data_IF_917594418415
#
_entry.id   IF_917594418415
#
_cell.length_a   1.000
_cell.length_b   1.000
_cell.length_c   1.000
_cell.angle_alpha   90.00
_cell.angle_beta   90.00
_cell.angle_gamma   90.00
#
_symmetry.space_group_name_H-M   'P 1'
#
loop_
_entity.id
_entity.type
_entity.pdbx_description
1 polymer ?
#
# COMPACT_ATOMS: atom_id res chain seq x y z
N UNK A 1 25.25 -7.19 -34.96
CA UNK A 1 24.03 -7.44 -34.95
C UNK A 1 23.53 -8.04 -33.55
N UNK A 2 23.34 -7.62 -32.85
CA UNK A 2 22.96 -9.01 -31.46
C UNK A 2 21.09 -8.12 -30.78
N UNK A 3 20.42 -9.14 -31.31
CA UNK A 3 19.01 -8.60 -30.99
C UNK A 3 19.01 -9.10 -29.63
N UNK A 4 18.82 -8.07 -28.33
CA UNK A 4 18.39 -8.55 -27.27
C UNK A 4 16.82 -8.57 -27.05
N UNK A 5 16.43 -10.04 -27.61
CA UNK A 5 15.04 -10.16 -26.91
C UNK A 5 14.94 -9.98 -25.93
N UNK A 6 14.34 -8.52 -25.03
CA UNK A 6 13.99 -9.00 -23.61
C UNK A 6 12.74 -9.27 -23.75
N UNK A 7 11.74 -10.14 -22.16
CA UNK A 7 10.76 -10.74 -22.19
C UNK A 7 10.00 -10.05 -21.71
N UNK A 8 8.28 -10.10 -22.65
CA UNK A 8 7.24 -9.98 -22.09
C UNK A 8 6.28 -10.87 -21.23
N UNK A 9 5.70 -10.58 -20.18
CA UNK A 9 4.82 -11.16 -19.93
C UNK A 9 3.16 -11.18 -20.25
N UNK A 10 3.58 -10.68 -21.12
CA UNK A 10 1.94 -11.55 -22.36
C UNK A 10 2.60 -11.54 -23.73
N UNK A 11 3.74 -11.66 -24.46
CA UNK A 11 4.03 -12.46 -25.62
C UNK A 11 3.29 -11.91 -26.99
N UNK A 12 2.61 -10.74 -26.87
CA UNK A 12 2.51 -10.05 -28.85
C UNK A 12 3.04 -8.71 -28.22
N UNK A 13 4.15 -8.76 -29.35
CA UNK A 13 5.26 -7.29 -29.88
C UNK A 13 4.23 -7.15 -30.58
N UNK A 14 3.46 -5.98 -30.44
CA UNK A 14 2.95 -5.42 -31.67
C UNK A 14 3.95 -4.93 -32.37
N UNK A 15 3.46 -5.51 -33.57
CA UNK A 15 4.87 -5.48 -34.71
C UNK A 15 4.70 -3.89 -35.19
N UNK A 16 6.40 -3.48 -34.65
CA UNK A 16 7.18 -2.32 -34.76
C UNK A 16 6.58 -2.54 -36.78
N UNK A 17 6.41 -1.49 -37.29
CA UNK A 17 6.24 -1.05 -38.40
C UNK A 17 7.16 -0.70 -38.99
N UNK A 18 7.70 0.63 -37.92
CA UNK A 18 8.88 1.32 -38.70
C UNK A 18 10.02 1.64 -37.03
N UNK A 19 11.04 1.47 -37.16
CA UNK A 19 11.84 1.22 -35.63
C UNK A 19 12.47 2.94 -35.61
N UNK A 20 12.23 3.78 -35.39
CA UNK A 20 12.36 4.95 -34.82
C UNK A 20 13.38 5.48 -34.07
N UNK A 21 13.97 4.46 -33.17
CA UNK A 21 15.47 4.38 -32.29
C UNK A 21 16.24 5.07 -32.56
N UNK A 22 16.83 5.46 -34.28
CA UNK A 22 18.14 5.82 -34.28
C UNK A 22 17.64 7.46 -34.34
N UNK A 23 16.50 7.97 -34.65
CA UNK A 23 15.85 8.88 -34.86
C UNK A 23 15.79 9.58 -33.59
N UNK A 24 15.34 8.78 -32.50
CA UNK A 24 14.96 9.37 -31.35
C UNK A 24 16.62 9.10 -30.85
N UNK A 25 17.69 8.86 -30.79
CA UNK A 25 18.80 8.96 -29.91
C UNK A 25 19.71 10.20 -30.62
N UNK A 26 19.42 10.56 -31.82
CA UNK A 26 20.23 12.01 -32.49
C UNK A 26 19.22 13.07 -31.23
N UNK A 27 18.04 13.32 -31.83
CA UNK A 27 17.08 14.06 -31.54
C UNK A 27 16.95 14.31 -29.96
N UNK A 28 17.06 13.27 -29.20
CA UNK A 28 16.73 13.50 -28.02
C UNK A 28 17.85 14.24 -27.44
N UNK A 29 19.15 14.24 -27.39
CA UNK A 29 20.77 15.26 -26.95
C UNK A 29 20.16 16.13 -27.58
N UNK A 30 19.72 16.75 -28.55
CA UNK A 30 19.38 18.07 -29.28
C UNK A 30 18.26 19.15 -28.20
N UNK A 31 17.07 18.12 -27.85
CA UNK A 31 16.51 18.66 -27.01
C UNK A 31 16.63 18.77 -25.50
N UNK A 32 17.25 18.18 -25.37
CA UNK A 32 17.97 18.40 -23.89
C UNK A 32 19.21 19.39 -23.47
N UNK A 33 19.73 19.85 -24.65
CA UNK A 33 20.87 20.79 -25.37
C UNK A 33 19.68 22.02 -25.21
N UNK A 34 18.47 22.20 -26.40
CA UNK A 34 17.71 23.50 -26.42
C UNK A 34 17.03 23.19 -25.77
N UNK A 35 16.14 22.65 -23.92
CA UNK A 35 15.72 22.97 -22.82
C UNK A 35 17.19 23.70 -21.68
N UNK A 36 18.50 22.59 -22.12
CA UNK A 36 19.59 23.43 -20.99
C UNK A 36 19.51 25.13 -21.60
N UNK A 37 19.11 25.09 -22.54
CA UNK A 37 19.80 27.05 -23.66
C UNK A 37 18.44 27.59 -23.39
N UNK A 38 16.96 27.06 -22.45
CA UNK A 38 15.94 27.61 -22.10
C UNK A 38 14.94 27.85 -23.15
N UNK A 39 15.01 26.87 -23.96
CA UNK A 39 13.81 26.48 -24.86
C UNK A 39 13.29 25.80 -24.92
N UNK A 40 12.88 25.59 -23.28
CA UNK A 40 12.05 24.17 -23.02
C UNK A 40 10.58 23.97 -23.96
N UNK A 41 9.68 25.29 -24.37
CA UNK A 41 8.64 24.69 -24.81
C UNK A 41 8.78 24.08 -26.17
N UNK A 42 10.08 25.33 -27.31
CA UNK A 42 9.97 24.57 -28.42
C UNK A 42 10.84 22.67 -28.76
N UNK A 43 11.39 22.55 -27.50
CA UNK A 43 12.29 20.94 -27.59
C UNK A 43 10.81 20.00 -27.09
N UNK A 44 10.13 20.34 -26.45
CA UNK A 44 8.64 20.04 -25.91
C UNK A 44 7.80 19.45 -27.24
N UNK A 45 7.90 20.77 -28.20
CA UNK A 45 6.61 20.37 -29.45
C UNK A 45 7.71 19.45 -30.23
N UNK A 46 9.12 19.89 -30.55
CA UNK A 46 9.46 18.99 -31.52
C UNK A 46 9.61 17.35 -31.05
N UNK A 47 9.23 17.11 -29.47
CA UNK A 47 9.55 15.78 -28.61
C UNK A 47 7.74 15.52 -29.19
N UNK A 48 7.15 16.16 -28.73
CA UNK A 48 5.75 15.99 -28.96
C UNK A 48 5.88 15.79 -30.46
N UNK A 49 6.14 16.07 -31.32
CA UNK A 49 5.97 15.74 -32.99
C UNK A 49 6.54 14.23 -33.87
N UNK A 50 7.37 14.20 -32.70
CA UNK A 50 8.21 12.91 -32.97
C UNK A 50 7.09 11.42 -31.91
N UNK A 51 6.55 11.84 -31.10
CA UNK A 51 5.89 11.24 -30.43
C UNK A 51 4.28 10.49 -31.23
N UNK A 52 3.89 11.80 -32.07
CA UNK A 52 3.08 11.51 -32.51
C UNK A 52 3.80 10.45 -33.69
N UNK A 53 4.45 10.59 -34.51
CA UNK A 53 5.29 9.47 -35.57
C UNK A 53 5.48 8.39 -34.85
N UNK A 54 6.09 8.55 -33.22
CA UNK A 54 6.33 6.68 -33.06
C UNK A 54 5.44 5.88 -32.78
N UNK A 55 3.99 6.46 -32.00
CA UNK A 55 2.94 6.28 -31.43
C UNK A 55 1.92 5.76 -32.30
N UNK A 56 2.00 6.10 -33.97
CA UNK A 56 1.25 5.82 -35.48
C UNK A 56 1.65 4.36 -35.41
N UNK A 57 3.31 4.48 -35.56
CA UNK A 57 4.30 3.39 -36.33
C UNK A 57 4.47 2.32 -35.05
N UNK A 58 3.31 2.75 -33.96
CA UNK A 58 3.13 1.81 -32.34
C UNK A 58 4.77 0.94 -32.16
N UNK A 59 5.94 2.07 -31.79
CA UNK A 59 6.98 1.76 -31.88
C UNK A 59 6.86 2.22 -30.23
N UNK A 60 6.34 1.25 -29.29
CA UNK A 60 6.71 1.46 -27.87
C UNK A 60 7.73 1.74 -27.05
N UNK A 61 9.14 1.10 -27.75
CA UNK A 61 10.26 1.40 -26.89
C UNK A 61 10.86 3.00 -27.26
N UNK A 62 10.63 3.73 -28.39
CA UNK A 62 10.95 5.10 -28.81
C UNK A 62 9.56 6.03 -28.18
N UNK A 63 8.57 5.42 -28.20
CA UNK A 63 7.77 6.73 -27.66
C UNK A 63 7.40 6.19 -26.03
N UNK A 64 7.84 5.43 -25.39
CA UNK A 64 8.18 5.42 -23.77
C UNK A 64 9.29 6.32 -23.74
N UNK A 65 10.70 6.32 -24.71
CA UNK A 65 11.77 7.19 -24.06
C UNK A 65 11.14 8.78 -24.16
N UNK A 66 10.48 8.93 -25.25
CA UNK A 66 9.89 10.66 -25.64
C UNK A 66 8.93 10.73 -24.51
N UNK A 67 8.47 10.01 -24.18
CA UNK A 67 7.51 10.41 -23.34
C UNK A 67 8.66 10.90 -21.40
N UNK A 68 9.37 9.78 -21.63
CA UNK A 68 10.04 9.82 -20.48
C UNK A 68 10.84 11.22 -19.90
N UNK A 69 11.59 11.61 -21.72
CA UNK A 69 12.74 12.58 -21.60
C UNK A 69 11.71 13.73 -21.51
N UNK A 70 10.54 14.22 -22.15
CA UNK A 70 9.42 15.21 -21.67
C UNK A 70 9.71 15.47 -20.59
N UNK A 71 9.24 14.42 -19.34
CA UNK A 71 8.81 14.33 -18.10
C UNK A 71 10.25 14.79 -17.43
N UNK A 72 11.41 14.01 -17.59
CA UNK A 72 12.34 14.77 -17.57
C UNK A 72 13.20 16.15 -17.77
N UNK A 73 12.54 16.58 -18.85
CA UNK A 73 13.39 18.27 -19.13
C UNK A 73 12.63 18.87 -18.57
N UNK A 74 10.96 18.55 -18.16
CA UNK A 74 10.06 19.47 -17.85
C UNK A 74 10.75 19.96 -15.92
N UNK A 75 11.27 18.16 -15.18
CA UNK A 75 11.76 18.29 -14.22
C UNK A 75 13.18 18.99 -14.12
N UNK A 76 14.10 18.82 -15.11
CA UNK A 76 15.24 19.89 -15.05
C UNK A 76 14.88 20.91 -14.97
N UNK A 77 14.16 22.08 -16.07
CA UNK A 77 14.09 23.39 -16.09
C UNK A 77 12.80 23.50 -14.58
N UNK A 78 12.68 22.96 -13.75
CA UNK A 78 11.85 22.76 -12.62
C UNK A 78 10.27 23.92 -12.68
N UNK A 79 10.16 23.20 -13.88
CA UNK A 79 8.37 23.79 -14.59
C UNK A 79 7.57 22.84 -14.06
N UNK A 80 7.02 22.96 -12.90
CA UNK A 80 6.01 22.06 -12.57
C UNK A 80 4.69 21.93 -13.09
N UNK A 81 4.37 22.92 -13.73
CA UNK A 81 3.00 23.57 -14.36
C UNK A 81 3.24 22.72 -15.49
N UNK A 82 4.04 23.51 -16.50
CA UNK A 82 4.23 22.96 -17.63
C UNK A 82 4.54 21.28 -17.62
N UNK A 83 5.13 20.04 -16.18
CA UNK A 83 5.06 19.16 -15.83
C UNK A 83 3.65 18.34 -16.18
N UNK A 84 2.65 19.00 -15.44
CA UNK A 84 1.45 18.81 -14.93
C UNK A 84 0.97 18.58 -16.40
N UNK A 85 0.47 19.69 -17.26
CA UNK A 85 -0.03 20.00 -18.27
C UNK A 85 0.52 18.65 -19.15
N UNK A 86 1.64 18.64 -19.55
CA UNK A 86 2.33 17.76 -20.55
C UNK A 86 1.72 16.45 -20.34
N UNK A 87 1.85 16.13 -18.65
CA UNK A 87 1.25 14.52 -18.30
C UNK A 87 -0.19 14.17 -18.69
N UNK A 88 -0.69 15.33 -18.46
CA UNK A 88 -2.40 15.54 -18.86
C UNK A 88 -2.54 15.30 -20.12
N UNK A 89 -1.90 15.79 -21.32
CA UNK A 89 -2.48 15.72 -22.31
C UNK A 89 -1.65 14.54 -22.63
N UNK A 90 -0.28 14.22 -22.28
CA UNK A 90 0.16 12.96 -23.53
C UNK A 90 -0.63 11.69 -23.11
N UNK A 91 -1.48 11.67 -21.43
CA UNK A 91 -2.09 10.48 -21.26
C UNK A 91 -3.56 10.75 -21.92
N UNK A 92 -4.47 11.96 -22.28
CA UNK A 92 -5.58 11.92 -22.89
C UNK A 92 -5.30 11.94 -24.69
N UNK A 93 -3.93 11.37 -25.22
CA UNK A 93 -3.93 11.45 -26.22
C UNK A 93 -4.94 9.97 -26.64
N UNK A 94 -5.38 9.93 -27.74
CA UNK A 94 -6.38 9.14 -28.42
C UNK A 94 -5.25 7.73 -29.10
N UNK A 95 -5.35 6.76 -28.50
CA UNK A 95 -4.53 5.34 -29.08
C UNK A 95 -3.06 5.89 -28.66
N UNK A 96 -2.97 6.01 -26.98
CA UNK A 96 -1.51 6.44 -26.71
C UNK A 96 -1.51 4.78 -25.94
N UNK A 97 0.14 4.30 -26.34
CA UNK A 97 0.39 2.85 -25.94
C UNK A 97 0.75 2.65 -24.39
N UNK A 98 0.07 1.48 -23.52
CA UNK A 98 -0.02 1.75 -22.80
C UNK A 98 1.10 1.42 -21.67
N UNK A 99 2.07 0.49 -22.32
CA UNK A 99 3.56 0.21 -21.49
C UNK A 99 4.19 1.95 -21.49
N UNK A 100 3.81 2.59 -22.54
CA UNK A 100 4.59 4.37 -22.76
C UNK A 100 3.99 5.20 -21.66
N UNK A 101 2.73 4.98 -21.24
CA UNK A 101 1.54 5.29 -20.08
C UNK A 101 2.66 5.23 -19.01
N UNK A 102 2.61 4.21 -18.58
CA UNK A 102 2.75 2.93 -17.47
C UNK A 102 4.32 3.53 -17.01
N UNK A 103 5.61 3.40 -18.12
CA UNK A 103 6.85 4.22 -17.54
C UNK A 103 7.08 6.10 -17.45
N UNK A 104 6.41 6.17 -18.44
CA UNK A 104 6.24 7.94 -18.01
C UNK A 104 5.70 7.75 -16.50
N UNK A 105 4.43 6.92 -16.21
CA UNK A 105 4.30 7.28 -14.42
C UNK A 105 5.03 6.80 -13.45
N UNK A 106 5.64 6.25 -13.87
CA UNK A 106 6.92 4.64 -12.87
C UNK A 106 7.71 6.36 -12.44
N UNK A 107 8.33 7.08 -13.65
CA UNK A 107 9.60 7.63 -13.77
C UNK A 107 9.07 9.32 -13.02
N UNK A 108 7.68 10.00 -12.95
CA UNK A 108 6.55 10.63 -12.31
C UNK A 108 6.92 10.24 -10.97
N UNK A 109 6.47 9.61 -10.49
CA UNK A 109 6.60 8.70 -8.82
C UNK A 109 8.11 8.60 -8.32
N UNK A 110 8.94 8.84 -9.54
CA UNK A 110 10.65 9.30 -8.60
C UNK A 110 10.53 10.43 -8.23
N UNK A 111 10.08 11.24 -9.06
CA UNK A 111 10.60 13.01 -8.66
C UNK A 111 9.45 12.99 -7.42
N UNK A 112 8.21 12.67 -7.38
CA UNK A 112 7.24 12.81 -6.20
C UNK A 112 8.07 12.68 -4.81
N UNK A 113 8.98 11.56 -4.91
CA UNK A 113 9.79 11.13 -3.61
C UNK A 113 10.77 12.44 -3.06
N UNK A 114 11.85 12.53 -4.71
CA UNK A 114 12.48 13.66 -4.53
C UNK A 114 12.00 14.79 -4.25
N UNK A 115 11.12 15.67 -4.27
CA UNK A 115 10.33 16.82 -4.31
C UNK A 115 10.14 17.10 -2.78
N UNK A 116 10.81 18.09 -2.33
CA UNK A 116 10.60 18.39 -1.47
C UNK A 116 9.79 19.59 -0.36
N UNK A 117 9.00 20.00 -1.22
CA UNK A 117 7.92 20.96 -1.48
C UNK A 117 7.09 20.67 -1.45
N UNK A 118 5.99 20.64 -0.40
CA UNK A 118 4.70 20.43 -0.48
C UNK A 118 3.70 20.52 -1.26
N UNK A 119 3.13 21.87 -1.57
CA UNK A 119 2.43 22.21 -2.35
C UNK A 119 2.73 21.65 -3.65
N UNK A 120 3.88 21.65 -4.10
CA UNK A 120 4.20 20.81 -5.38
C UNK A 120 3.63 19.99 -5.86
N UNK A 121 4.49 18.64 -4.52
CA UNK A 121 4.10 17.61 -3.90
C UNK A 121 2.58 17.01 -4.21
N UNK A 122 1.79 18.08 -3.62
CA UNK A 122 0.27 17.12 -3.55
C UNK A 122 -0.20 17.76 -5.15
N UNK A 123 0.28 18.88 -5.77
CA UNK A 123 -0.16 19.22 -7.13
C UNK A 123 0.18 17.84 -8.47
N UNK A 124 1.32 17.21 -8.22
CA UNK A 124 1.98 16.69 -8.66
C UNK A 124 1.29 15.23 -8.91
N UNK A 125 1.01 14.98 -7.42
CA UNK A 125 0.41 13.62 -7.02
C UNK A 125 -1.28 13.71 -7.26
N UNK A 126 -2.18 14.87 -7.41
CA UNK A 126 -3.38 14.71 -7.49
C UNK A 126 -3.14 15.12 -9.48
N UNK A 127 -2.67 15.09 -9.94
CA UNK A 127 -2.59 14.68 -11.64
C UNK A 127 -2.18 13.78 -12.10
N UNK A 128 -1.57 12.95 -10.98
CA UNK A 128 -0.95 11.32 -11.46
C UNK A 128 -2.39 10.52 -10.41
N UNK A 129 -3.23 10.91 -9.91
CA UNK A 129 -3.98 10.16 -9.26
C UNK A 129 -5.02 10.04 -10.39
N UNK A 130 -5.21 11.36 -11.03
CA UNK A 130 -6.62 11.83 -12.23
C UNK A 130 -5.83 11.51 -13.36
N UNK A 131 -4.81 11.06 -14.01
CA UNK A 131 -4.18 10.53 -15.46
C UNK A 131 -4.73 8.68 -14.65
N UNK A 132 -3.96 8.10 -13.59
CA UNK A 132 -3.89 6.67 -13.60
C UNK A 132 -5.55 6.36 -13.26
N UNK A 133 -6.60 7.54 -12.84
CA UNK A 133 -7.53 6.91 -12.38
C UNK A 133 -8.37 5.80 -13.82
N UNK A 134 -9.06 4.79 -13.50
CA UNK A 134 -9.22 3.79 -14.66
C UNK A 134 -8.65 3.12 -15.26
N UNK A 135 -7.14 3.22 -14.99
CA UNK A 135 -6.29 2.17 -15.47
C UNK A 135 -5.73 1.09 -14.78
N UNK A 136 -6.39 -0.66 -15.03
CA UNK A 136 -5.72 -1.50 -14.93
C UNK A 136 -4.03 -1.84 -14.44
N UNK A 137 -3.62 -1.09 -15.81
CA UNK A 137 -2.04 -1.46 -16.19
C UNK A 137 -0.79 -0.02 -15.22
N UNK A 138 -1.57 0.43 -14.55
CA UNK A 138 -1.17 1.70 -13.60
C UNK A 138 -1.78 1.37 -12.57
N UNK A 139 -2.48 0.67 -11.83
CA UNK A 139 -3.28 0.42 -10.75
C UNK A 139 -2.14 0.52 -9.28
N UNK A 140 -0.98 -0.46 -9.40
CA UNK A 140 -0.52 -0.49 -8.10
C UNK A 140 0.53 1.04 -7.80
N UNK A 141 0.41 1.54 -9.02
CA UNK A 141 1.81 2.90 -8.50
C UNK A 141 0.42 4.18 -8.47
N UNK A 142 -0.87 3.42 -8.98
CA UNK A 142 -1.84 4.82 -8.07
C UNK A 142 -2.02 4.16 -6.35
N UNK A 143 -2.06 3.21 -6.12
CA UNK A 143 -2.17 2.68 -4.54
C UNK A 143 -0.78 2.84 -4.24
N UNK A 144 0.38 2.82 -4.64
CA UNK A 144 1.43 3.80 -3.92
C UNK A 144 1.24 5.28 -3.85
N UNK A 145 1.21 5.88 -4.54
CA UNK A 145 1.16 7.45 -4.88
C UNK A 145 -0.14 7.70 -3.75
N UNK A 146 -1.41 7.10 -3.52
CA UNK A 146 -2.52 7.55 -2.74
C UNK A 146 -1.99 7.18 -0.92
N UNK A 147 -1.31 6.44 -1.31
CA UNK A 147 -0.49 5.78 0.17
C UNK A 147 0.21 7.17 0.58
N UNK A 148 0.83 7.23 -0.37
CA UNK A 148 1.68 8.84 -0.13
C UNK A 148 1.16 10.07 -0.02
N UNK A 149 0.53 10.22 -0.50
CA UNK A 149 -1.01 11.44 -0.33
C UNK A 149 -1.85 11.14 1.00
N UNK A 150 -2.05 10.53 1.78
CA UNK A 150 -2.98 10.15 2.88
C UNK A 150 -2.39 9.94 3.94
N UNK A 151 -1.07 10.00 3.75
CA UNK A 151 0.52 10.00 4.81
C UNK A 151 0.89 11.67 4.74
N UNK A 152 0.63 12.32 3.95
CA UNK A 152 0.79 13.96 3.77
C UNK A 152 -0.23 14.28 4.57
N UNK A 153 -1.38 13.68 3.89
CA UNK A 153 -2.40 14.47 5.39
C UNK A 153 -2.72 14.19 6.27
N UNK A 154 -2.37 12.93 6.68
CA UNK A 154 -1.93 12.89 7.89
C UNK A 154 -0.92 13.72 8.77
N UNK A 155 -0.17 13.83 8.27
CA UNK A 155 1.13 14.81 8.57
C UNK A 155 0.53 16.12 8.89
N UNK A 156 -0.50 16.63 8.14
CA UNK A 156 -1.01 17.75 8.07
C UNK A 156 -2.00 17.84 9.14
N UNK A 157 -2.48 16.77 9.85
CA UNK A 157 -4.10 16.85 10.92
C UNK A 157 -4.99 16.03 9.98
N UNK A 158 -4.91 15.98 9.05
CA UNK A 158 -6.38 15.97 7.86
C UNK A 158 -6.58 14.91 8.08
N UNK A 159 -6.66 14.11 9.28
CA UNK A 159 -7.14 12.41 9.47
C UNK A 159 -7.58 12.02 8.78
N UNK A 160 -9.25 12.75 8.92
CA UNK A 160 -10.42 12.33 8.29
C UNK A 160 -10.48 11.84 6.63
N UNK A 161 -9.52 13.10 6.27
CA UNK A 161 -9.61 13.25 4.99
C UNK A 161 -8.68 12.11 4.30
N UNK A 162 -7.71 12.23 5.05
CA UNK A 162 -6.61 10.62 4.57
C UNK A 162 -7.64 9.22 5.15
N UNK A 163 -8.31 8.96 5.99
CA UNK A 163 -8.93 8.20 6.08
C UNK A 163 -9.60 7.76 4.72
N UNK A 164 -10.63 8.68 4.64
CA UNK A 164 -11.97 8.65 3.16
C UNK A 164 -10.80 8.27 1.87
N UNK A 165 -9.64 8.94 1.70
CA UNK A 165 -8.74 8.93 -0.04
C UNK A 165 -8.12 7.68 0.44
N UNK A 166 -7.80 6.86 1.51
CA UNK A 166 -7.25 5.69 1.61
C UNK A 166 -8.43 4.55 0.99
N UNK A 167 -9.84 4.85 1.55
CA UNK A 167 -10.76 4.09 1.46
C UNK A 167 -11.59 4.03 0.28
N UNK A 168 -11.15 4.84 -0.50
CA UNK A 168 -11.91 4.84 -1.79
C UNK A 168 -11.40 3.50 -2.60
N UNK A 169 -9.87 3.21 -2.85
CA UNK A 169 -9.11 2.39 -2.83
C UNK A 169 -9.60 1.03 -2.36
N UNK A 170 -10.05 -0.39 -3.35
CA UNK A 170 -10.02 -1.30 -3.20
C UNK A 170 -9.10 -1.64 -3.50
N UNK A 171 -8.27 -2.36 -3.49
CA UNK A 171 -6.59 -2.77 -3.20
C UNK A 171 -6.73 -4.17 -3.25
N UNK A 172 -7.92 -4.70 -2.61
CA UNK A 172 -8.68 -6.46 -2.86
C UNK A 172 -8.33 -7.34 -3.85
N UNK A 173 -9.08 -6.05 -5.10
CA UNK A 173 -9.57 -6.39 -6.67
C UNK A 173 -8.23 -6.83 -7.23
N UNK A 174 -7.59 -5.49 -7.04
CA UNK A 174 -6.13 -5.38 -7.99
C UNK A 174 -5.39 -6.71 -7.77
N UNK A 175 -5.46 -7.64 -9.08
CA UNK A 175 -4.73 -8.95 -9.71
C UNK A 175 -3.68 -9.23 -9.46
N UNK A 176 -2.73 -7.66 -9.88
CA UNK A 176 -1.46 -7.23 -10.24
C UNK A 176 -0.12 -7.35 -9.04
N UNK A 177 -0.80 -7.06 -7.92
CA UNK A 177 -0.76 -6.74 -6.90
C UNK A 177 -0.59 -7.88 -5.75
N UNK A 178 0.91 -7.93 -4.96
CA UNK A 178 1.84 -8.85 -4.11
C UNK A 178 0.75 -9.04 -3.10
N UNK A 179 0.45 -10.20 -2.25
CA UNK A 179 -0.59 -10.04 -1.27
C UNK A 179 -0.57 -9.36 0.09
N UNK A 180 1.20 -9.44 -0.13
CA UNK A 180 1.45 -8.85 1.58
C UNK A 180 1.88 -7.04 1.45
N UNK A 181 2.00 -6.59 0.32
CA UNK A 181 1.44 -5.40 -0.10
C UNK A 181 -0.05 -4.89 0.41
N UNK A 182 -0.90 -6.02 -0.26
CA UNK A 182 -2.30 -5.38 -0.04
C UNK A 182 -2.40 -5.77 1.29
N UNK A 183 -1.79 -6.63 2.32
CA UNK A 183 -2.42 -6.50 3.61
C UNK A 183 -2.08 -5.61 4.31
N UNK A 184 -0.78 -5.33 3.93
CA UNK A 184 -0.04 -3.66 4.24
C UNK A 184 -0.81 -2.91 4.49
N UNK A 185 -1.44 -2.61 2.71
CA UNK A 185 -2.87 -1.52 2.91
C UNK A 185 -3.93 -1.44 3.32
N UNK A 186 -4.16 -2.48 3.78
CA UNK A 186 -5.29 -2.48 4.84
C UNK A 186 -5.73 -3.02 5.78
N UNK A 187 -4.42 -3.18 6.83
CA UNK A 187 -4.08 -2.35 7.79
C UNK A 187 -3.41 -0.96 7.92
N UNK A 188 -3.26 -0.69 7.45
CA UNK A 188 -2.56 1.20 7.15
C UNK A 188 -4.16 1.49 7.16
N UNK A 189 -5.35 1.49 6.54
CA UNK A 189 -6.65 1.84 6.21
C UNK A 189 -7.07 1.53 7.62
N UNK A 190 -7.04 0.57 8.49
CA UNK A 190 -7.67 -0.12 9.68
C UNK A 190 -7.32 1.16 10.65
N UNK A 191 -6.04 1.60 10.63
CA UNK A 191 -4.89 2.48 11.66
C UNK A 191 -5.75 3.91 11.40
N UNK A 192 -5.92 4.47 10.16
CA UNK A 192 -6.48 5.49 9.99
C UNK A 192 -8.19 5.50 10.41
N UNK A 193 -8.67 4.72 10.29
CA UNK A 193 -10.28 4.45 10.44
C UNK A 193 -10.16 4.18 11.98
N UNK A 194 -9.42 3.74 12.58
CA UNK A 194 -9.32 4.05 14.04
C UNK A 194 -9.12 5.18 14.92
N UNK A 195 -8.00 6.33 14.05
CA UNK A 195 -7.75 7.15 14.10
C UNK A 195 -8.66 8.25 14.25
N UNK A 196 -9.81 8.07 13.29
CA UNK A 196 -11.09 8.39 13.12
C UNK A 196 -11.97 8.42 14.20
N UNK A 197 -12.14 7.18 14.96
CA UNK A 197 -12.70 6.63 15.75
C UNK A 197 -14.47 5.68 15.18
N UNK A 198 -13.69 5.68 13.58
CA UNK A 198 -14.90 4.76 13.03
C UNK A 198 -14.62 3.02 12.91
N UNK A 199 -15.58 2.52 14.42
CA UNK A 199 -14.88 1.04 14.52
C UNK A 199 -15.82 0.30 13.76
N UNK A 200 -16.80 1.05 13.14
CA UNK A 200 -17.50 0.09 12.42
C UNK A 200 -16.92 -0.36 11.29
N UNK A 201 -16.47 1.02 10.95
CA UNK A 201 -16.09 0.71 9.41
C UNK A 201 -14.93 -0.45 9.74
N UNK A 202 -14.02 0.08 10.62
CA UNK A 202 -12.54 -0.60 10.77
C UNK A 202 -13.42 -2.40 10.82
N UNK A 203 -14.24 -3.11 11.74
CA UNK A 203 -14.90 -4.43 10.99
C UNK A 203 -14.92 -4.50 9.97
N UNK A 204 -15.48 -3.69 9.32
CA UNK A 204 -15.95 -3.82 7.60
C UNK A 204 -14.63 -4.62 7.32
N UNK A 205 -13.33 -3.48 7.16
CA UNK A 205 -12.34 -3.91 6.31
C UNK A 205 -11.68 -5.07 7.46
N UNK A 206 -11.41 -5.06 8.30
CA UNK A 206 -10.80 -6.63 8.63
C UNK A 206 -11.29 -7.75 8.45
N UNK A 207 -12.52 -8.03 8.01
CA UNK A 207 -13.27 -9.11 7.29
C UNK A 207 -12.68 -9.39 5.73
N UNK A 208 -12.12 -8.46 5.38
CA UNK A 208 -11.58 -8.38 4.18
C UNK A 208 -10.26 -9.33 3.54
N UNK A 209 -9.64 -9.28 5.35
CA UNK A 209 -8.29 -9.79 5.37
C UNK A 209 -8.50 -12.03 5.79
N UNK A 210 -7.81 -12.42 4.77
CA UNK A 210 -7.82 -13.63 5.23
C UNK A 210 -7.02 -14.45 5.92
N UNK A 211 -7.90 -14.59 7.18
CA UNK A 211 -6.53 -15.29 8.50
C UNK A 211 -5.81 -16.42 8.19
N UNK A 212 -5.60 -17.17 6.79
CA UNK A 212 -5.07 -17.96 6.18
C UNK A 212 -3.48 -17.27 5.84
N UNK A 213 -3.66 -16.30 5.70
CA UNK A 213 -2.57 -15.16 4.95
C UNK A 213 -1.19 -15.59 6.42
N UNK A 214 -1.89 -15.11 7.54
CA UNK A 214 -0.84 -15.31 8.69
C UNK A 214 -0.58 -16.21 9.30
N UNK A 215 -0.38 -17.39 8.93
CA UNK A 215 -0.10 -19.09 8.85
C UNK A 215 1.21 -19.37 7.77
N UNK A 216 1.52 -18.22 6.90
CA UNK A 216 2.29 -18.02 5.95
C UNK A 216 3.81 -17.92 6.83
N UNK A 217 5.06 -18.29 6.72
CA UNK A 217 6.10 -17.78 6.98
C UNK A 217 6.55 -16.57 6.60
N UNK A 218 6.87 -15.28 7.57
CA UNK A 218 7.63 -14.41 6.94
C UNK A 218 6.44 -13.20 7.19
N UNK A 219 5.04 -13.27 7.39
CA UNK A 219 4.02 -12.61 7.31
C UNK A 219 3.94 -12.55 9.11
N UNK A 220 4.32 -12.52 10.06
CA UNK A 220 4.52 -12.74 11.68
C UNK A 220 4.21 -11.39 12.14
N UNK A 221 5.44 -10.29 11.37
CA UNK A 221 5.04 -8.98 11.74
C UNK A 221 3.58 -8.25 11.59
N UNK A 222 3.17 -8.53 10.03
CA UNK A 222 1.64 -8.34 9.74
C UNK A 222 0.68 -8.81 10.58
N UNK A 223 0.74 -9.87 10.73
CA UNK A 223 -0.05 -10.61 12.23
C UNK A 223 -0.33 -10.26 13.60
N UNK A 224 1.14 -9.47 13.71
CA UNK A 224 1.05 -8.86 15.19
C UNK A 224 0.26 -7.41 14.71
N UNK A 225 0.55 -6.54 14.07
CA UNK A 225 0.14 -5.49 13.62
C UNK A 225 -1.63 -5.32 13.36
N UNK A 226 -1.80 -6.56 13.08
CA UNK A 226 -3.60 -6.57 12.79
C UNK A 226 -3.86 -7.40 14.12
N UNK A 227 -3.45 -7.72 14.86
CA UNK A 227 -4.54 -8.43 16.33
C UNK A 227 -4.36 -7.38 17.28
N UNK A 228 -3.47 -6.44 17.41
CA UNK A 228 -3.04 -5.37 17.86
C UNK A 228 -4.12 -3.93 17.80
N UNK A 229 -4.16 -3.84 16.18
CA UNK A 229 -5.69 -2.94 16.24
C UNK A 229 -6.66 -3.53 16.22
N UNK A 230 -7.08 -4.29 15.83
CA UNK A 230 -8.22 -5.66 16.16
C UNK A 230 -8.88 -5.38 17.71
N UNK A 231 -7.37 -5.99 18.77
CA UNK A 231 -8.19 -5.49 20.29
C UNK A 231 -8.08 -3.79 20.50
N UNK A 232 -7.89 -2.96 20.07
CA UNK A 232 -8.51 -1.60 19.81
C UNK A 232 -9.55 -1.44 19.87
N UNK A 233 -10.28 -2.37 18.59
CA UNK A 233 -11.39 -1.92 18.46
C UNK A 233 -12.37 -2.68 19.14
N UNK A 234 -12.26 -3.99 19.54
CA UNK A 234 -12.40 -4.98 20.57
C UNK A 234 -12.96 -4.13 21.51
N UNK A 235 -12.09 -3.68 22.25
CA UNK A 235 -11.85 -3.06 23.48
C UNK A 235 -12.79 -2.02 23.91
N UNK A 236 -12.75 -1.01 22.46
CA UNK A 236 -14.35 -0.14 22.69
C UNK A 236 -15.31 -0.33 22.71
N UNK A 237 -15.32 -1.87 21.90
CA UNK A 237 -16.77 -2.16 21.88
C UNK A 237 -17.34 -3.29 23.35
N UNK A 238 -16.47 -3.30 24.29
CA UNK A 238 -16.42 -4.58 25.44
C UNK A 238 -16.61 -5.33 25.14
N UNK A 239 -15.91 -6.03 23.96
CA UNK A 239 -16.28 -7.39 23.75
C UNK A 239 -14.76 -8.81 24.17
N UNK A 240 -14.73 -8.89 25.33
CA UNK A 240 -13.78 -9.52 25.89
C UNK A 240 -13.47 -10.38 25.65
N UNK A 241 -14.44 -11.22 25.27
CA UNK A 241 -14.54 -13.10 24.72
C UNK A 241 -13.37 -12.80 23.67
N UNK A 242 -13.47 -11.81 22.47
CA UNK A 242 -12.90 -11.76 20.82
C UNK A 242 -11.03 -11.22 21.22
N UNK A 243 -11.32 -10.30 22.43
CA UNK A 243 -10.02 -9.90 22.33
C UNK A 243 -8.99 -11.08 23.21
N UNK A 244 -9.89 -11.47 24.08
CA UNK A 244 -9.01 -12.84 24.78
C UNK A 244 -8.52 -13.76 23.62
N UNK A 245 -9.34 -14.60 22.04
CA UNK A 245 -8.90 -14.84 21.06
C UNK A 245 -7.98 -14.06 20.75
N UNK A 246 -7.63 -12.72 20.56
CA UNK A 246 -6.87 -12.30 19.80
C UNK A 246 -5.32 -12.34 20.23
N UNK A 247 -5.48 -12.16 21.79
CA UNK A 247 -4.47 -12.15 22.42
C UNK A 247 -3.41 -13.61 22.69
N UNK A 248 -4.34 -14.44 22.40
CA UNK A 248 -3.99 -16.09 21.64
C UNK A 248 -3.55 -16.27 20.89
N UNK A 249 -4.01 -15.73 20.00
CA UNK A 249 -2.87 -15.57 18.59
C UNK A 249 -1.74 -15.01 18.39
N UNK A 250 -1.75 -13.98 19.15
CA UNK A 250 -0.44 -13.45 19.59
C UNK A 250 0.59 -14.15 19.81
N UNK A 251 0.03 -14.59 21.28
CA UNK A 251 0.82 -15.44 21.86
C UNK A 251 1.16 -17.40 21.13
N UNK A 252 0.46 -17.52 20.11
CA UNK A 252 0.61 -18.93 19.57
C UNK A 252 1.65 -18.22 18.29
N UNK A 253 2.38 -16.72 18.46
CA UNK A 253 3.27 -16.47 17.40
C UNK A 253 4.56 -16.76 17.62
N UNK A 254 5.50 -17.43 16.50
CA UNK A 254 7.02 -17.66 17.19
C UNK A 254 7.91 -16.70 18.29
N UNK A 255 7.97 -15.45 17.01
CA UNK A 255 8.77 -14.30 17.89
C UNK A 255 8.43 -14.07 18.95
N UNK A 256 6.98 -14.21 19.16
CA UNK A 256 6.44 -14.19 20.83
C UNK A 256 7.21 -14.95 21.63
N UNK A 257 6.32 -16.43 21.06
CA UNK A 257 7.09 -17.44 22.14
C UNK A 257 8.75 -18.13 22.84
N UNK A 258 9.59 -16.90 21.68
CA UNK A 258 11.04 -16.91 21.91
C UNK A 258 11.21 -15.94 22.80
N UNK A 259 10.62 -14.51 22.84
CA UNK A 259 10.93 -13.35 23.59
C UNK A 259 10.01 -13.88 25.39
N UNK A 260 10.93 -14.04 25.94
CA UNK A 260 10.29 -14.27 27.89
C UNK A 260 9.60 -13.03 27.97
N UNK A 261 9.50 -11.79 27.69
CA UNK A 261 9.21 -10.40 28.76
C UNK A 261 7.49 -10.86 27.77
N UNK A 262 7.36 -11.03 26.65
CA UNK A 262 6.47 -10.48 25.35
C UNK A 262 5.24 -11.66 25.72
N UNK A 263 5.91 -13.22 25.72
CA UNK A 263 5.02 -13.85 25.73
C UNK A 263 4.01 -14.29 27.19
N UNK A 264 4.89 -13.70 28.67
CA UNK A 264 4.82 -13.50 29.40
C UNK A 264 3.10 -12.20 29.86
N UNK A 265 3.49 -11.07 29.18
CA UNK A 265 2.45 -9.77 28.71
C UNK A 265 1.38 -10.62 28.00
N UNK A 266 1.64 -11.35 26.52
CA UNK A 266 0.39 -11.87 26.46
C UNK A 266 -0.51 -13.03 27.15
N UNK A 267 0.17 -13.99 27.77
CA UNK A 267 -0.69 -14.90 28.43
C UNK A 267 -1.19 -14.24 29.66
N UNK A 268 -0.75 -13.32 30.38
CA UNK A 268 -0.96 -11.90 31.53
C UNK A 268 -2.56 -11.87 30.92
N UNK A 269 -2.33 -10.77 29.61
CA UNK A 269 -3.57 -10.42 29.17
C UNK A 269 -4.71 -11.09 28.76
N UNK A 270 -4.43 -12.37 28.12
CA UNK A 270 -5.27 -13.60 27.87
C UNK A 270 -6.03 -13.60 29.22
N UNK A 271 -5.65 -14.32 30.39
CA UNK A 271 -5.84 -14.73 31.28
C UNK A 271 -6.90 -12.98 32.19
N UNK A 272 -6.28 -12.34 31.79
CA UNK A 272 -7.62 -10.89 32.41
C UNK A 272 -8.36 -11.20 31.95
N UNK A 273 -8.58 -11.05 30.15
CA UNK A 273 -9.50 -10.76 29.75
C UNK A 273 -10.33 -12.01 30.01
N UNK A 274 -10.01 -13.56 30.14
CA UNK A 274 -11.05 -14.22 29.88
C UNK A 274 -11.73 -14.38 31.24
N UNK A 275 -11.36 -13.76 31.97
CA UNK A 275 -11.81 -13.55 33.54
C UNK A 275 -13.04 -12.44 33.55
N UNK A 276 -13.04 -11.63 32.95
CA UNK A 276 -13.96 -10.01 32.48
C UNK A 276 -14.76 -10.38 31.65
N UNK A 277 -14.58 -11.78 30.61
CA UNK A 277 -15.71 -12.39 29.62
C UNK A 277 -17.03 -12.83 30.31
N UNK A 278 -18.45 -12.23 30.29
CA UNK A 278 -19.33 -13.00 30.46
C UNK A 278 -19.78 -14.84 30.80
N UNK A 279 -19.98 -15.12 31.75
CA UNK A 279 -19.81 -16.64 31.41
C UNK A 279 -20.33 -17.35 30.00
N UNK A 280 -19.69 -18.21 29.54
CA UNK A 280 -20.37 -18.55 28.54
C UNK A 280 -19.76 -19.78 28.17
N UNK A 281 -20.65 -21.17 26.99
CA UNK A 281 -18.86 -21.87 27.05
C UNK A 281 -18.33 -21.98 26.33
N UNK A 282 -18.21 -20.83 25.65
CA UNK A 282 -16.93 -20.66 25.16
C UNK A 282 -15.76 -20.60 25.44
N UNK A 283 -16.44 -19.48 26.68
CA UNK A 283 -15.11 -18.76 27.96
C UNK A 283 -14.91 -20.26 28.90
N UNK A 284 -15.65 -21.02 28.79
CA UNK A 284 -15.49 -22.12 29.67
C UNK A 284 -14.43 -23.13 29.21
N UNK A 285 -14.61 -23.31 27.88
CA UNK A 285 -13.66 -23.97 27.21
C UNK A 285 -12.23 -23.32 27.04
N UNK A 286 -12.30 -22.13 26.53
CA UNK A 286 -11.18 -21.25 27.00
C UNK A 286 -10.39 -21.34 28.16
N UNK A 287 -10.94 -21.14 29.09
CA UNK A 287 -10.13 -21.29 30.55
C UNK A 287 -9.90 -22.59 30.98
N UNK A 288 -10.66 -24.02 30.40
CA UNK A 288 -9.90 -25.16 30.11
C UNK A 288 -8.56 -25.15 29.53
N UNK A 289 -8.78 -24.52 27.75
CA UNK A 289 -7.60 -24.70 27.60
C UNK A 289 -6.28 -23.83 27.53
N UNK A 290 -6.50 -23.07 28.36
CA UNK A 290 -5.71 -21.85 29.04
C UNK A 290 -5.19 -22.69 30.42
N UNK A 291 -5.93 -23.47 31.45
CA UNK A 291 -5.38 -23.98 32.28
C UNK A 291 -4.39 -25.18 32.33
N UNK A 292 -4.34 -25.95 31.13
CA UNK A 292 -3.78 -26.82 30.30
C UNK A 292 -2.41 -26.67 29.90
N UNK A 293 -1.95 -25.29 30.01
CA UNK A 293 -0.82 -24.75 29.48
C UNK A 293 0.24 -24.59 30.68
N UNK A 294 1.37 -25.98 30.46
CA UNK A 294 2.34 -25.77 31.04
C UNK A 294 3.26 -24.48 31.38
N UNK A 295 3.49 -23.17 30.71
CA UNK A 295 3.50 -21.90 30.62
C UNK A 295 2.67 -20.94 31.27
N UNK A 296 1.79 -21.59 31.99
CA UNK A 296 0.94 -21.16 33.09
C UNK A 296 1.43 -21.30 34.26
N UNK A 297 2.47 -22.51 34.45
CA UNK A 297 2.89 -22.61 35.74
C UNK A 297 3.82 -22.08 36.37
N UNK A 298 4.41 -21.15 35.58
CA UNK A 298 5.58 -20.40 36.07
C UNK A 298 5.16 -19.05 36.49
N UNK A 299 4.18 -18.74 35.94
CA UNK A 299 3.55 -17.26 36.80
C UNK A 299 2.58 -17.40 37.93
N UNK A 300 3.16 -17.33 38.93
CA UNK A 300 1.92 -18.44 40.24
C UNK A 300 1.17 -17.36 40.33
N UNK A 301 1.52 -15.96 40.22
CA UNK A 301 0.30 -14.96 40.59
C UNK A 301 -1.17 -15.05 39.73
N UNK A 302 -1.31 -15.74 38.30
CA UNK A 302 -1.82 -15.82 37.68
C UNK A 302 -2.59 -17.09 37.49
N UNK A 303 -2.36 -18.46 38.58
CA UNK A 303 -2.90 -19.54 38.68
C UNK A 303 -4.22 -19.22 38.99
N UNK A 304 -5.37 -17.80 39.13
CA UNK A 304 -6.24 -17.63 39.68
C UNK A 304 -7.21 -17.88 38.68
N UNK A 305 -7.27 -18.58 37.34
CA UNK A 305 -8.13 -19.11 36.29
C UNK A 305 -8.33 -20.71 36.83
N UNK A 306 -7.29 -20.85 37.90
CA UNK A 306 -7.56 -22.32 38.64
C UNK A 306 -8.58 -22.67 39.46
N UNK A 307 -8.50 -21.17 40.37
CA UNK A 307 -9.92 -21.24 41.27
C UNK A 307 -11.37 -21.07 40.57
N UNK A 308 -11.52 -20.66 39.06
CA UNK A 308 -12.33 -20.10 38.55
C UNK A 308 -13.27 -21.55 38.01
N UNK A 309 -12.05 -22.48 37.44
CA UNK A 309 -13.15 -23.81 36.97
C UNK A 309 -13.55 -24.73 38.38
N UNK A 310 -13.03 -24.06 39.25
CA UNK A 310 -13.35 -24.72 41.39
C UNK A 310 -14.68 -24.62 41.26
N UNK A 311 -15.15 -23.35 40.65
CA UNK A 311 -16.53 -22.86 41.18
C UNK A 311 -16.94 -21.91 42.29
N UNK A 312 -15.48 -21.75 42.54
CA UNK A 312 -15.45 -20.49 43.94
C UNK A 312 -15.21 -18.91 43.60
N UNK A 313 -16.69 -18.56 44.12
CA UNK A 313 -16.51 -17.03 43.16
C UNK A 313 -15.81 -16.11 44.29
N UNK A 314 -15.01 -15.34 43.30
CA UNK A 314 -14.02 -14.36 43.48
C UNK A 314 -14.40 -13.64 44.04
N UNK A 315 -15.33 -13.51 45.09
CA UNK A 315 -15.91 -12.27 45.94
C UNK A 315 -15.86 -13.08 47.69
N UNK A 316 -15.07 -12.49 48.46
CA UNK A 316 -14.67 -12.68 50.08
C UNK A 316 -13.79 -11.74 50.33
#
# INVERSE_FOLDING_TARGET
MSEERTERSDGKIVKMEVDYSSTVDQRLPECEKMAKEGKLQEAIESLLSLEKQTRTASDMLSTSRILVAVVQMCYEAKDWDALNENIMLLTKRRSQLKQAVAKMVQECYKYVDTVTDQPIKLRLIDTLRTVTAGKIYVEIERARLTKTLANIKEQSGEVKEAASILQELQVETYGSMEKKEKVEFILEQMRLCIAVKDYVRTQIISKKINTKFFQEEGNQESKLKYYNLMIHVDQHEGSYLSICKHYRAIYDTPCILEDSSKWQQALKSVVLYVILSPYDNEQSDLVHRISEDKKLEEIPKYKICRCLEAGKPLIN
#
